data_IF_210328840241
#
_entry.id   IF_210328840241
#
_cell.length_a   1.000
_cell.length_b   1.000
_cell.length_c   1.000
_cell.angle_alpha   90.00
_cell.angle_beta   90.00
_cell.angle_gamma   90.00
#
_symmetry.space_group_name_H-M   'P 1'
#
loop_
_entity.id
_entity.type
_entity.pdbx_description
1 polymer ?
#
# COMPACT_ATOMS: atom_id res chain seq x y z
N UNK A 1 15.31 6.23 -23.03
CA UNK A 1 14.26 6.32 -22.04
C UNK A 1 13.16 7.43 -21.46
N UNK A 2 12.10 6.89 -21.43
CA UNK A 2 11.16 8.31 -20.85
C UNK A 2 10.20 7.75 -19.52
N UNK A 3 10.11 8.88 -18.47
CA UNK A 3 8.88 8.73 -17.80
C UNK A 3 7.68 9.45 -17.89
N UNK A 4 6.65 8.82 -17.60
CA UNK A 4 5.57 10.08 -17.66
C UNK A 4 4.58 9.22 -16.17
N UNK A 5 4.52 11.00 -15.76
CA UNK A 5 4.10 10.12 -14.13
C UNK A 5 2.27 10.25 -14.62
N UNK A 6 1.66 9.31 -14.15
CA UNK A 6 0.51 9.50 -14.01
C UNK A 6 -0.81 9.98 -12.39
N UNK A 7 -0.93 8.89 -11.94
CA UNK A 7 -0.97 9.20 -10.41
C UNK A 7 -0.27 8.28 -9.11
N UNK A 8 -0.04 9.06 -8.21
CA UNK A 8 0.75 7.91 -6.83
C UNK A 8 1.48 7.34 -7.85
N UNK A 9 1.44 5.77 -7.60
CA UNK A 9 2.56 5.20 -8.18
C UNK A 9 2.41 4.85 -9.56
N UNK A 10 1.80 4.92 -10.47
CA UNK A 10 1.24 5.20 -11.77
C UNK A 10 2.27 5.47 -12.48
N UNK A 11 2.97 5.19 -13.13
CA UNK A 11 3.83 5.74 -14.31
C UNK A 11 3.95 4.33 -15.48
N UNK A 12 3.83 5.52 -16.83
CA UNK A 12 4.66 4.41 -18.10
C UNK A 12 6.00 5.16 -18.27
N UNK A 13 6.78 3.73 -18.43
CA UNK A 13 8.30 3.77 -18.79
C UNK A 13 8.10 3.15 -20.50
N UNK A 14 8.76 4.22 -21.00
CA UNK A 14 8.79 4.09 -22.25
C UNK A 14 10.29 4.29 -22.65
N UNK A 15 11.00 3.01 -23.92
CA UNK A 15 12.25 2.92 -24.40
C UNK A 15 11.71 2.84 -25.79
N UNK A 16 12.83 3.38 -26.50
CA UNK A 16 12.67 3.46 -28.07
C UNK A 16 14.20 2.90 -28.92
N UNK A 17 13.75 2.31 -29.47
CA UNK A 17 15.18 1.41 -30.52
C UNK A 17 14.89 1.67 -31.66
N UNK A 18 15.57 2.69 -32.66
CA UNK A 18 15.31 2.71 -33.73
C UNK A 18 14.08 3.55 -33.99
N UNK A 19 12.76 2.68 -34.93
CA UNK A 19 11.32 3.34 -35.09
C UNK A 19 10.84 2.63 -34.38
N UNK A 20 11.11 1.47 -33.67
CA UNK A 20 10.36 0.88 -32.24
C UNK A 20 10.35 1.79 -31.28
N UNK A 21 9.07 1.42 -30.35
CA UNK A 21 8.80 2.16 -29.17
C UNK A 21 7.89 0.44 -28.30
N UNK A 22 8.72 0.88 -27.18
CA UNK A 22 8.11 -0.24 -26.24
C UNK A 22 7.67 0.68 -24.94
N UNK A 23 6.22 0.46 -24.55
CA UNK A 23 5.59 1.08 -23.43
C UNK A 23 5.17 0.29 -22.32
N UNK A 24 5.61 0.18 -21.26
CA UNK A 24 4.98 -0.80 -19.77
C UNK A 24 4.66 0.49 -18.99
N UNK A 25 2.78 0.09 -18.64
CA UNK A 25 2.22 1.17 -17.23
C UNK A 25 2.35 -0.07 -15.69
N UNK A 26 2.76 0.91 -14.97
CA UNK A 26 3.63 0.56 -13.41
C UNK A 26 2.45 0.70 -12.77
N UNK A 27 2.08 -0.39 -11.74
CA UNK A 27 0.97 -0.06 -11.14
C UNK A 27 -0.38 0.94 -10.84
N UNK A 28 -1.07 0.60 -11.86
CA UNK A 28 -2.13 1.22 -12.31
C UNK A 28 -2.96 1.24 -11.64
N UNK A 29 -3.17 2.42 -10.60
CA UNK A 29 -4.48 3.09 -10.13
C UNK A 29 -5.45 4.66 -10.67
N UNK A 30 -6.06 4.47 -11.38
CA UNK A 30 -5.99 5.87 -12.63
C UNK A 30 -7.57 6.05 -12.33
N UNK A 31 -8.49 5.27 -12.06
CA UNK A 31 -9.94 5.34 -11.68
C UNK A 31 -10.64 5.13 -10.44
N UNK A 32 -12.01 6.47 -10.12
CA UNK A 32 -12.34 5.93 -8.80
C UNK A 32 -11.02 5.58 -7.30
N UNK A 33 -12.26 4.84 -6.41
CA UNK A 33 -11.85 4.70 -4.85
C UNK A 33 -11.14 3.99 -4.93
N UNK A 34 -10.24 3.25 -3.74
CA UNK A 34 -9.20 2.47 -3.43
C UNK A 34 -9.75 2.34 -2.16
N UNK A 35 -9.42 1.47 -0.99
CA UNK A 35 -9.38 1.07 0.19
C UNK A 35 -11.14 1.10 0.64
N UNK A 36 -11.79 0.25 0.03
CA UNK A 36 -13.49 0.59 0.39
C UNK A 36 -14.07 2.01 -0.14
N UNK A 37 -13.62 2.54 -0.74
CA UNK A 37 -13.96 3.48 -1.12
C UNK A 37 -12.80 4.80 -0.46
N UNK A 38 -12.10 4.65 0.40
CA UNK A 38 -11.82 5.51 1.32
C UNK A 38 -10.52 6.66 1.23
N UNK A 39 -10.06 5.70 0.12
CA UNK A 39 -8.90 6.52 -0.96
C UNK A 39 -9.01 7.35 -2.36
N UNK A 40 -9.19 8.34 -2.20
CA UNK A 40 -9.56 9.17 -3.18
C UNK A 40 -7.88 9.99 -4.09
N UNK A 41 -8.32 10.07 -5.35
CA UNK A 41 -6.99 10.54 -6.31
C UNK A 41 -7.11 11.93 -6.15
N UNK A 42 -6.26 12.55 -5.73
CA UNK A 42 -6.11 14.42 -5.95
C UNK A 42 -5.08 14.75 -6.66
N UNK A 43 -4.84 15.66 -7.67
CA UNK A 43 -6.02 16.08 -8.05
C UNK A 43 -6.82 15.16 -8.82
N UNK A 44 -8.22 15.44 -8.98
CA UNK A 44 -8.89 14.64 -9.89
C UNK A 44 -8.27 14.12 -11.45
N UNK A 45 -8.24 12.90 -11.86
CA UNK A 45 -7.07 12.11 -12.80
C UNK A 45 -8.29 12.15 -14.01
N UNK A 46 -8.24 12.60 -14.92
CA UNK A 46 -9.41 12.12 -16.54
C UNK A 46 -9.32 10.91 -17.16
N UNK A 47 -9.18 9.82 -16.12
CA UNK A 47 -8.80 8.56 -16.97
C UNK A 47 -9.23 8.48 -18.58
N UNK A 48 -8.69 7.99 -19.36
CA UNK A 48 -9.77 7.78 -20.77
C UNK A 48 -8.45 6.15 -21.15
N UNK A 49 -9.25 5.23 -21.23
CA UNK A 49 -8.64 3.61 -21.18
C UNK A 49 -8.02 4.00 -23.05
N UNK A 50 -8.33 4.41 -23.98
CA UNK A 50 -7.98 4.47 -25.52
C UNK A 50 -6.80 5.42 -25.58
N UNK A 51 -6.33 5.73 -24.49
CA UNK A 51 -4.83 6.80 -24.14
C UNK A 51 -3.60 5.45 -24.04
N UNK A 52 -4.05 4.75 -23.68
CA UNK A 52 -3.54 3.18 -23.01
C UNK A 52 -3.45 2.11 -23.74
N UNK A 53 -3.85 2.54 -25.36
CA UNK A 53 -4.29 1.61 -26.27
C UNK A 53 -2.73 1.35 -27.17
N UNK A 54 -1.87 1.45 -26.97
CA UNK A 54 -0.24 1.91 -27.25
C UNK A 54 0.78 0.64 -26.36
N UNK A 55 0.03 0.45 -25.17
CA UNK A 55 0.79 -0.49 -24.04
C UNK A 55 1.23 -1.58 -24.61
N UNK A 56 2.24 -2.08 -24.46
CA UNK A 56 3.02 -4.09 -24.79
C UNK A 56 3.09 -4.55 -23.22
N UNK A 57 3.05 -3.62 -22.30
CA UNK A 57 3.22 -4.68 -20.86
C UNK A 57 2.67 -3.38 -19.36
N UNK A 58 1.87 -4.44 -19.17
CA UNK A 58 1.75 -3.79 -17.66
C UNK A 58 2.71 -4.64 -16.65
N UNK A 59 2.73 -3.77 -15.51
CA UNK A 59 3.66 -4.25 -14.13
C UNK A 59 3.05 -3.59 -13.16
N UNK A 60 2.71 -4.78 -12.86
CA UNK A 60 2.50 -5.16 -11.05
C UNK A 60 3.11 -5.58 -10.26
N UNK A 61 3.60 -4.38 -8.76
CA UNK A 61 4.71 -4.41 -8.39
C UNK A 61 3.99 -5.46 -6.93
N UNK A 62 2.59 -5.53 -6.48
CA UNK A 62 2.48 -6.28 -5.50
C UNK A 62 0.10 -6.00 -5.45
N UNK A 63 -0.02 -6.93 -4.53
CA UNK A 63 -1.79 -6.84 -4.45
C UNK A 63 -2.30 -5.83 -4.13
N UNK A 64 -2.03 -4.71 -3.32
CA UNK A 64 -2.78 -3.69 -2.80
C UNK A 64 -3.34 -3.18 -3.53
N UNK A 65 -4.44 -2.41 -3.45
CA UNK A 65 -5.51 -2.21 -4.31
C UNK A 65 -5.26 -0.45 -4.88
N UNK A 66 -4.41 0.34 -4.30
CA UNK A 66 -3.67 1.52 -5.52
C UNK A 66 -2.42 0.99 -6.05
N UNK A 67 -1.79 -0.25 -6.27
CA UNK A 67 -1.09 -0.32 -7.09
C UNK A 67 -1.46 -1.64 -8.43
N UNK A 68 -2.44 -2.46 -7.61
CA UNK A 68 -3.36 -3.17 -8.69
C UNK A 68 -5.15 -2.83 -8.02
N UNK A 69 -5.26 -1.59 -8.87
CA UNK A 69 -7.03 -1.46 -8.73
C UNK A 69 -7.49 -2.07 -9.78
N UNK A 70 -8.69 -3.20 -9.36
CA UNK A 70 -9.56 -3.53 -10.27
C UNK A 70 -10.28 -2.35 -11.10
N UNK A 71 -10.34 -1.25 -10.57
CA UNK A 71 -11.40 -0.19 -10.62
C UNK A 71 -10.62 0.30 -12.05
N UNK A 72 -9.11 0.50 -12.19
CA UNK A 72 -8.71 0.63 -13.48
C UNK A 72 -8.22 -1.09 -14.02
N UNK A 73 -8.16 -1.59 -13.84
CA UNK A 73 -7.48 -2.98 -15.11
C UNK A 73 -8.86 -3.13 -15.72
N UNK A 74 -9.59 -3.24 -14.82
CA UNK A 74 -11.09 -3.92 -15.92
C UNK A 74 -11.31 -3.25 -17.08
N UNK A 75 -10.95 -2.07 -17.12
CA UNK A 75 -10.93 -1.05 -18.36
C UNK A 75 -10.13 -0.75 -19.26
N UNK A 76 -9.02 -1.76 -19.27
CA UNK A 76 -7.46 -1.51 -19.87
C UNK A 76 -8.02 -2.53 -20.88
N UNK A 77 -7.18 -2.68 -21.69
CA UNK A 77 -7.16 -3.94 -23.14
C UNK A 77 -6.61 -5.18 -22.15
N UNK A 78 -7.63 -6.22 -22.37
CA UNK A 78 -6.98 -7.61 -21.79
C UNK A 78 -5.89 -8.41 -22.69
N UNK A 79 -5.63 -7.63 -23.88
CA UNK A 79 -4.40 -8.56 -24.71
C UNK A 79 -3.26 -8.06 -24.16
N UNK A 80 -3.42 -7.02 -23.60
CA UNK A 80 -1.98 -6.62 -22.99
C UNK A 80 -1.68 -7.16 -21.97
N UNK A 81 -0.14 -8.23 -21.48
CA UNK A 81 0.31 -8.95 -20.96
C UNK A 81 1.09 -8.04 -19.96
N UNK A 82 0.65 -8.91 -18.32
CA UNK A 82 0.48 -8.41 -17.40
C UNK A 82 2.13 -8.96 -16.68
N UNK A 83 3.01 -8.29 -16.44
CA UNK A 83 4.32 -8.96 -15.54
C UNK A 83 4.65 -8.72 -14.36
N UNK A 84 4.60 -9.72 -13.35
CA UNK A 84 4.21 -10.01 -11.67
C UNK A 84 5.35 -10.92 -11.30
N UNK A 85 6.23 -10.46 -10.57
CA UNK A 85 7.21 -11.20 -9.27
C UNK A 85 6.27 -12.84 -9.43
N UNK A 86 6.79 -13.94 -9.40
CA UNK A 86 6.37 -14.79 -9.34
C UNK A 86 6.80 -15.27 -7.32
N UNK A 87 5.97 -14.55 -6.75
CA UNK A 87 5.75 -14.87 -5.68
C UNK A 87 5.01 -16.27 -5.38
N UNK A 88 5.38 -16.82 -4.03
CA UNK A 88 5.13 -17.89 -3.48
C UNK A 88 3.61 -18.16 -3.52
N UNK A 89 2.94 -17.34 -3.03
CA UNK A 89 1.19 -17.21 -2.69
C UNK A 89 0.59 -16.46 -4.41
N UNK A 90 -0.21 -17.30 -4.55
CA UNK A 90 -0.25 -16.84 -6.20
C UNK A 90 -1.99 -15.97 -6.40
N UNK A 91 -1.61 -14.88 -4.62
CA UNK A 91 -2.96 -14.38 -5.09
C UNK A 91 -3.43 -13.26 -5.69
N UNK A 92 -1.67 -12.96 -6.22
CA UNK A 92 -1.70 -11.48 -6.92
C UNK A 92 -2.18 -11.95 -8.51
N UNK A 93 -1.24 -13.38 -9.23
CA UNK A 93 -1.58 -13.82 -10.57
C UNK A 93 -3.41 -14.23 -10.24
N UNK A 94 -4.18 -14.84 -9.74
CA UNK A 94 -5.21 -15.24 -9.23
C UNK A 94 -6.35 -14.37 -9.67
N UNK A 95 -6.01 -12.85 -8.85
CA UNK A 95 -6.51 -11.42 -8.95
C UNK A 95 -6.40 -10.80 -10.73
N UNK A 96 -5.48 -10.94 -10.98
CA UNK A 96 -5.79 -10.55 -12.31
C UNK A 96 -5.52 -11.40 -13.40
N UNK A 97 -5.59 -12.36 -13.37
CA UNK A 97 -6.45 -13.64 -14.30
C UNK A 97 -7.70 -13.44 -14.18
N UNK A 98 -8.24 -13.25 -13.18
CA UNK A 98 -9.83 -13.31 -12.36
C UNK A 98 -10.34 -11.54 -13.39
N UNK A 99 -9.16 -11.04 -13.57
CA UNK A 99 -9.57 -9.46 -14.77
C UNK A 99 -9.13 -10.12 -16.06
N UNK A 100 -9.35 -11.10 -16.94
CA UNK A 100 -9.02 -11.25 -17.94
C UNK A 100 -8.07 -11.36 -18.47
N UNK A 101 -6.75 -10.86 -17.51
CA UNK A 101 -5.48 -10.59 -18.55
C UNK A 101 -4.75 -11.72 -18.04
N UNK A 102 -3.79 -12.45 -19.33
CA UNK A 102 -2.32 -13.34 -19.56
C UNK A 102 -1.50 -12.50 -18.53
N UNK A 103 -0.93 -13.32 -17.53
CA UNK A 103 -0.48 -12.94 -16.46
C UNK A 103 1.05 -13.45 -17.04
N UNK A 104 2.32 -12.83 -16.57
CA UNK A 104 3.57 -13.47 -17.09
C UNK A 104 4.56 -13.51 -15.18
N UNK A 105 4.89 -14.64 -14.68
CA UNK A 105 5.72 -14.57 -13.50
C UNK A 105 6.96 -14.41 -14.08
N UNK A 106 7.62 -13.26 -13.34
CA UNK A 106 9.07 -12.86 -13.78
C UNK A 106 9.36 -13.24 -11.95
N UNK A 107 10.88 -14.56 -12.21
CA UNK A 107 11.71 -15.28 -11.10
C UNK A 107 12.55 -14.02 -10.47
N UNK A 108 12.95 -14.38 -9.32
CA UNK A 108 13.84 -13.17 -8.36
C UNK A 108 14.93 -12.73 -8.83
N UNK A 109 15.14 -11.81 -9.36
CA UNK A 109 16.58 -11.49 -9.54
C UNK A 109 16.82 -11.90 -11.21
N UNK A 110 16.28 -12.19 -12.16
CA UNK A 110 16.37 -12.52 -13.37
C UNK A 110 15.98 -11.21 -13.78
N UNK A 111 17.43 -10.97 -15.07
CA UNK A 111 17.09 -9.89 -15.96
C UNK A 111 15.86 -10.30 -16.89
N UNK A 112 14.92 -10.04 -17.35
CA UNK A 112 14.22 -10.78 -18.39
C UNK A 112 14.11 -9.58 -19.39
N UNK A 113 14.33 -10.32 -20.90
CA UNK A 113 14.21 -8.95 -22.05
C UNK A 113 12.48 -9.14 -22.34
N UNK A 114 11.87 -7.60 -22.51
CA UNK A 114 10.85 -7.69 -23.08
C UNK A 114 10.84 -7.59 -24.51
N UNK A 115 11.30 -6.35 -24.84
CA UNK A 115 11.14 -6.35 -26.37
C UNK A 115 12.92 -5.39 -27.00
N UNK A 116 13.17 -5.77 -27.90
CA UNK A 116 14.39 -5.44 -28.48
C UNK A 116 15.78 -5.48 -27.40
N UNK A 117 16.31 -4.32 -26.74
CA UNK A 117 16.98 -4.08 -25.75
C UNK A 117 16.40 -3.94 -24.66
N UNK A 118 14.98 -3.88 -24.26
CA UNK A 118 14.36 -3.21 -23.50
C UNK A 118 14.24 -4.44 -22.14
N UNK A 119 15.04 -4.43 -21.48
CA UNK A 119 14.79 -5.41 -20.08
C UNK A 119 14.16 -4.84 -18.59
N UNK A 120 13.44 -6.20 -17.86
CA UNK A 120 13.03 -5.82 -16.69
C UNK A 120 13.65 -7.05 -16.02
N UNK A 121 14.01 -6.17 -14.29
CA UNK A 121 14.46 -7.58 -13.14
C UNK A 121 13.47 -6.87 -11.89
N UNK A 122 13.14 -8.20 -11.66
CA UNK A 122 12.02 -7.81 -10.03
C UNK A 122 12.73 -8.80 -9.12
N UNK A 123 13.12 -7.89 -7.99
CA UNK A 123 13.53 -8.06 -6.48
C UNK A 123 12.86 -8.04 -5.35
N UNK A 124 12.51 -9.04 -4.86
CA UNK A 124 11.60 -9.19 -3.46
C UNK A 124 12.38 -8.28 -2.40
N UNK A 125 11.51 -7.50 -1.94
CA UNK A 125 11.90 -6.20 -1.08
C UNK A 125 13.57 -6.71 0.11
N UNK A 126 13.21 -7.98 0.34
CA UNK A 126 13.95 -9.23 1.04
C UNK A 126 14.62 -9.52 0.99
N UNK A 127 15.22 -9.44 -0.13
CA UNK A 127 16.28 -10.02 -1.10
C UNK A 127 15.73 -11.90 -1.18
N UNK A 128 15.05 -12.40 -0.89
CA UNK A 128 14.30 -13.51 -0.93
C UNK A 128 15.08 -14.28 0.40
N UNK A 129 15.93 -13.49 1.43
CA UNK A 129 16.67 -13.89 2.54
C UNK A 129 15.64 -13.97 4.10
N UNK A 130 15.70 -15.12 4.20
CA UNK A 130 14.49 -15.85 5.24
C UNK A 130 15.24 -15.13 6.77
N UNK A 131 16.29 -14.64 6.92
CA UNK A 131 16.75 -13.66 8.54
C UNK A 131 15.99 -12.86 8.22
N UNK A 132 15.85 -11.99 7.26
CA UNK A 132 15.28 -10.99 7.30
C UNK A 132 13.97 -10.90 7.67
N UNK A 133 13.53 -11.96 7.05
CA UNK A 133 11.78 -12.42 7.09
C UNK A 133 11.50 -12.79 8.30
N UNK A 134 12.36 -13.70 9.42
CA UNK A 134 11.99 -14.31 10.68
C UNK A 134 12.66 -13.50 11.71
N UNK A 135 13.48 -12.45 11.31
CA UNK A 135 13.49 -11.43 12.49
C UNK A 135 12.55 -10.34 12.38
N UNK A 136 11.93 -10.39 11.88
CA UNK A 136 10.90 -9.47 11.33
C UNK A 136 9.45 -9.89 11.60
N UNK A 137 9.17 -11.02 11.44
CA UNK A 137 8.05 -12.26 11.30
C UNK A 137 8.45 -13.24 12.81
N UNK A 138 7.34 -12.86 13.85
CA UNK A 138 8.04 -14.13 14.71
C UNK A 138 7.40 -15.30 14.60
N UNK A 139 8.20 -15.84 13.09
CA UNK A 139 8.05 -16.86 12.67
C UNK A 139 9.49 -17.67 11.56
N UNK A 140 10.30 -18.30 12.70
CA UNK A 140 11.24 -19.33 12.27
C UNK A 140 10.04 -20.71 12.37
N UNK A 141 9.89 -21.61 11.11
CA UNK A 141 9.71 -22.74 10.94
C UNK A 141 8.89 -22.87 9.35
N UNK A 142 7.90 -22.12 8.73
CA UNK A 142 7.47 -22.25 7.11
C UNK A 142 8.04 -22.22 6.08
N UNK A 143 9.15 -21.42 6.43
CA UNK A 143 9.83 -20.36 5.29
C UNK A 143 11.03 -21.60 4.84
N UNK A 144 11.15 -23.17 4.95
CA UNK A 144 12.59 -23.83 4.71
C UNK A 144 12.38 -23.97 3.22
N UNK A 145 10.90 -24.52 2.79
CA UNK A 145 10.80 -24.68 1.38
C UNK A 145 10.45 -23.45 0.26
N UNK A 146 10.40 -22.26 0.62
CA UNK A 146 9.82 -21.06 0.17
C UNK A 146 10.84 -20.11 0.90
N UNK A 147 11.60 -19.15 0.71
CA UNK A 147 12.77 -18.16 1.22
C UNK A 147 11.93 -16.93 1.27
N UNK A 148 10.33 -16.48 1.00
CA UNK A 148 10.11 -15.16 0.91
C UNK A 148 8.42 -15.93 1.47
N UNK A 149 8.14 -14.55 2.20
CA UNK A 149 6.20 -14.35 1.92
C UNK A 149 5.78 -13.15 1.71
N UNK A 150 6.76 -11.86 1.15
CA UNK A 150 6.96 -10.50 1.68
C UNK A 150 6.05 -10.72 -0.01
N UNK A 151 5.45 -9.49 0.05
CA UNK A 151 4.81 -8.94 -1.37
C UNK A 151 5.42 -7.72 -2.09
N UNK A 152 6.00 -7.36 -1.19
CA UNK A 152 6.61 -6.08 -1.88
C UNK A 152 8.05 -6.33 -2.59
N UNK A 153 7.99 -5.27 -3.83
CA UNK A 153 9.16 -5.94 -4.89
C UNK A 153 9.85 -4.40 -5.35
N UNK A 154 11.30 -4.38 -5.67
CA UNK A 154 11.55 -3.32 -6.77
C UNK A 154 11.73 -3.81 -7.90
N UNK A 155 11.57 -2.72 -8.71
CA UNK A 155 12.21 -3.00 -10.43
C UNK A 155 12.43 -2.70 -10.71
N UNK A 156 13.55 -2.99 -11.56
CA UNK A 156 14.81 -2.39 -12.35
C UNK A 156 14.18 -2.33 -14.56
N UNK A 157 14.31 -1.44 -14.86
CA UNK A 157 14.01 -1.04 -16.11
C UNK A 157 15.34 -0.82 -16.93
N UNK A 158 15.81 -1.78 -17.17
CA UNK A 158 17.26 -1.21 -18.29
C UNK A 158 17.33 -1.51 -19.99
N UNK A 159 17.96 -0.49 -20.73
CA UNK A 159 18.13 -1.10 -21.79
C UNK A 159 19.63 -0.93 -22.64
N UNK A 160 20.20 -1.51 -21.18
CA UNK A 160 21.71 -1.29 -21.13
C UNK A 160 22.67 0.02 -21.92
N UNK A 161 21.95 1.04 -21.99
CA UNK A 161 22.63 2.12 -21.76
C UNK A 161 22.24 2.89 -20.39
N UNK A 162 20.91 3.14 -20.00
CA UNK A 162 20.59 3.60 -19.00
C UNK A 162 19.47 2.43 -17.80
N UNK A 163 19.23 3.22 -16.73
CA UNK A 163 18.83 2.29 -15.79
C UNK A 163 17.89 2.95 -14.97
N UNK A 164 16.86 2.39 -14.82
CA UNK A 164 15.41 3.40 -14.08
C UNK A 164 15.11 2.45 -12.73
N UNK A 165 15.44 2.48 -11.86
CA UNK A 165 14.67 1.53 -10.57
C UNK A 165 13.58 2.16 -9.90
N UNK A 166 12.25 1.39 -9.63
CA UNK A 166 11.45 1.47 -9.30
C UNK A 166 11.40 0.78 -7.64
N UNK A 167 11.31 1.75 -6.57
CA UNK A 167 11.30 1.17 -4.98
C UNK A 167 10.38 1.28 -4.65
N UNK A 168 9.07 1.05 -5.18
CA UNK A 168 7.68 1.06 -4.71
C UNK A 168 7.30 0.61 -3.40
N UNK A 169 6.92 1.18 -2.37
CA UNK A 169 6.24 0.26 -1.33
C UNK A 169 7.40 -0.65 -0.86
N UNK A 170 8.58 -0.53 -0.94
CA UNK A 170 9.49 -1.41 -0.36
C UNK A 170 10.53 -0.68 1.45
N UNK A 171 9.91 -0.64 2.39
CA UNK A 171 10.48 -0.87 3.64
C UNK A 171 12.19 -0.65 3.77
N UNK A 172 12.86 0.63 4.12
CA UNK A 172 14.43 0.65 3.82
C UNK A 172 15.00 -0.43 4.55
N UNK A 173 14.43 -0.88 5.79
CA UNK A 173 15.38 -1.60 6.64
C UNK A 173 15.84 -3.22 5.94
N UNK A 174 14.23 -3.17 5.30
CA UNK A 174 14.14 -4.63 4.32
C UNK A 174 14.43 -4.64 3.40
N UNK A 175 14.88 -3.52 2.16
CA UNK A 175 15.00 -3.12 0.91
C UNK A 175 16.45 -2.92 0.98
N UNK A 176 16.86 -2.61 2.25
CA UNK A 176 18.41 -2.13 1.69
C UNK A 176 19.71 -3.11 0.78
N UNK A 177 19.44 -4.30 0.97
CA UNK A 177 20.31 -5.31 0.45
C UNK A 177 19.85 -5.84 -0.53
N UNK A 178 18.76 -5.69 -1.10
CA UNK A 178 18.33 -5.43 -2.28
C UNK A 178 18.92 -4.24 -3.16
N UNK A 179 18.21 -3.21 -2.44
CA UNK A 179 19.20 -2.03 -3.24
C UNK A 179 20.75 -1.86 -3.67
N UNK A 180 21.44 -2.28 -2.93
CA UNK A 180 22.55 -2.36 -2.67
C UNK A 180 23.47 -3.46 -3.63
N UNK A 181 21.94 -4.81 -3.87
CA UNK A 181 22.53 -5.98 -4.80
C UNK A 181 21.97 -5.23 -6.13
N UNK A 182 21.13 -4.09 -6.47
CA UNK A 182 21.00 -3.60 -7.67
C UNK A 182 22.04 -2.66 -7.97
N UNK A 183 22.81 -1.65 -6.92
CA UNK A 183 23.77 -0.81 -7.38
C UNK A 183 24.92 -2.00 -7.70
N UNK A 184 25.15 -2.66 -7.15
CA UNK A 184 26.70 -3.81 -7.53
C UNK A 184 26.59 -4.41 -8.83
N UNK A 185 24.69 -4.84 -9.46
CA UNK A 185 25.00 -5.11 -10.84
C UNK A 185 24.79 -4.28 -11.55
N UNK A 186 24.06 -3.03 -11.68
CA UNK A 186 24.02 -2.21 -12.66
C UNK A 186 24.88 -1.30 -12.35
N UNK A 187 25.43 -0.82 -11.50
CA UNK A 187 26.20 0.53 -11.44
C UNK A 187 25.62 1.57 -11.51
N UNK A 188 25.67 2.09 -12.40
CA UNK A 188 25.12 3.44 -12.96
C UNK A 188 23.50 3.75 -12.86
N UNK A 189 22.97 4.40 -11.87
CA UNK A 189 21.67 4.39 -11.74
C UNK A 189 21.34 6.01 -12.54
N UNK A 190 20.31 5.82 -13.61
CA UNK A 190 20.08 7.17 -14.61
C UNK A 190 18.81 7.50 -13.74
N UNK A 191 17.87 6.96 -13.29
CA UNK A 191 16.22 7.57 -12.27
C UNK A 191 16.12 6.88 -11.40
N UNK A 192 15.81 6.99 -10.28
CA UNK A 192 14.91 6.59 -9.59
C UNK A 192 13.48 7.11 -8.72
N UNK A 193 12.75 5.90 -9.35
CA UNK A 193 10.96 6.36 -8.38
C UNK A 193 11.04 5.93 -7.01
N UNK A 194 11.01 6.68 -6.13
CA UNK A 194 10.89 6.85 -4.85
C UNK A 194 9.81 7.10 -3.89
N UNK A 195 9.58 5.96 -3.60
CA UNK A 195 8.39 6.04 -2.42
C UNK A 195 7.97 7.19 -1.33
N UNK A 196 7.60 7.91 -0.99
CA UNK A 196 8.02 8.84 -0.20
C UNK A 196 7.04 9.02 1.38
N UNK A 197 5.68 8.45 1.00
CA UNK A 197 4.56 8.05 1.95
C UNK A 197 5.30 6.86 3.01
N UNK A 198 4.70 6.58 3.93
CA UNK A 198 4.28 5.47 4.22
C UNK A 198 2.75 5.22 4.73
N UNK A 199 1.80 4.97 4.09
CA UNK A 199 0.21 4.49 4.70
C UNK A 199 0.25 3.43 5.75
N UNK A 200 -0.32 4.18 6.63
CA UNK A 200 -0.79 3.28 8.28
C UNK A 200 -1.72 3.59 8.59
N UNK A 201 -2.93 3.29 9.74
CA UNK A 201 -3.80 3.73 10.50
C UNK A 201 -2.90 4.87 11.47
N UNK A 202 -1.54 4.47 11.75
CA UNK A 202 -1.13 5.44 12.62
C UNK A 202 -0.58 7.26 12.16
N UNK A 203 -1.09 8.05 12.52
CA UNK A 203 -2.12 8.25 14.36
C UNK A 203 -3.00 8.28 14.56
N UNK A 204 -3.80 8.82 12.73
CA UNK A 204 -5.08 9.84 12.81
C UNK A 204 -6.02 8.81 13.37
N UNK A 205 -6.28 7.26 13.02
CA UNK A 205 -6.83 6.19 13.44
C UNK A 205 -7.31 6.10 15.13
N UNK A 206 -6.15 6.35 16.19
CA UNK A 206 -5.67 5.69 17.04
C UNK A 206 -6.66 6.65 17.97
N UNK A 207 -6.94 6.78 19.55
CA UNK A 207 -7.86 7.54 19.85
C UNK A 207 -6.49 8.11 21.25
N UNK A 208 -6.14 9.10 20.71
CA UNK A 208 -5.26 10.33 21.65
C UNK A 208 -6.06 11.90 21.10
N UNK A 209 -4.79 12.44 22.08
CA UNK A 209 -5.26 13.76 22.28
C UNK A 209 -4.69 14.55 20.78
N UNK A 210 -5.42 15.59 20.24
CA UNK A 210 -5.32 15.86 18.97
C UNK A 210 -3.58 16.65 18.88
N UNK A 211 -3.59 17.57 19.71
CA UNK A 211 -1.42 17.54 19.96
C UNK A 211 -0.97 16.26 19.85
N UNK A 212 -0.77 15.36 20.08
CA UNK A 212 -0.39 14.19 20.38
C UNK A 212 -0.31 14.05 19.32
N UNK A 213 -1.65 13.44 18.18
CA UNK A 213 -1.70 13.25 16.88
C UNK A 213 -0.83 13.82 15.89
N UNK A 214 -0.73 15.35 16.23
CA UNK A 214 0.16 16.29 15.40
C UNK A 214 1.24 15.93 15.58
N UNK A 215 2.06 15.82 16.63
CA UNK A 215 3.24 15.69 16.76
C UNK A 215 3.76 14.15 16.47
N UNK A 216 2.63 12.73 16.54
CA UNK A 216 3.33 11.72 15.53
C UNK A 216 2.87 11.91 14.39
N UNK A 217 1.86 12.58 13.59
CA UNK A 217 1.94 12.65 12.33
C UNK A 217 3.63 13.28 11.47
N UNK A 218 4.01 14.26 12.15
CA UNK A 218 5.19 14.85 11.76
C UNK A 218 6.31 13.91 11.97
N UNK A 219 6.51 13.73 13.28
CA UNK A 219 7.13 11.84 13.41
C UNK A 219 7.59 11.12 12.35
N UNK A 220 6.10 10.85 12.12
CA UNK A 220 6.26 9.82 10.87
C UNK A 220 6.47 10.05 9.59
N UNK A 221 6.12 11.26 9.27
CA UNK A 221 6.49 11.91 7.68
C UNK A 221 8.14 12.09 7.77
N UNK A 222 8.64 12.45 8.99
CA UNK A 222 9.74 12.75 8.81
C UNK A 222 10.87 11.61 8.96
N UNK A 223 10.26 10.35 9.63
CA UNK A 223 11.13 8.95 9.35
C UNK A 223 10.87 8.45 7.69
N UNK A 224 9.67 9.14 7.57
CA UNK A 224 9.42 8.10 6.30
C UNK A 224 10.95 8.88 5.31
N UNK A 225 10.91 10.44 5.28
CA UNK A 225 11.37 10.83 4.17
C UNK A 225 12.73 10.33 4.26
N UNK A 226 13.32 10.33 5.78
CA UNK A 226 14.99 9.89 5.68
C UNK A 226 15.06 8.37 5.33
N UNK A 227 14.34 7.70 5.15
CA UNK A 227 14.44 6.47 4.10
C UNK A 227 14.52 6.91 2.51
N UNK A 228 13.89 8.14 2.40
CA UNK A 228 14.25 8.58 0.36
C UNK A 228 15.87 8.68 0.39
N UNK A 229 16.18 9.49 1.37
CA UNK A 229 17.21 10.27 1.69
C UNK A 229 18.58 8.87 1.46
N UNK A 230 18.28 7.95 2.47
CA UNK A 230 19.13 6.54 2.40
C UNK A 230 18.86 5.63 1.26
N UNK A 231 17.46 5.57 0.48
CA UNK A 231 17.79 4.66 -0.81
C UNK A 231 18.62 5.52 -1.99
N UNK A 232 18.78 6.98 -2.07
CA UNK A 232 19.40 8.27 -2.88
C UNK A 232 21.13 7.49 -2.21
N UNK A 233 21.45 7.43 -1.23
CA UNK A 233 22.72 7.25 -0.99
C UNK A 233 23.08 5.75 -1.33
N UNK A 234 22.21 4.82 -1.07
CA UNK A 234 22.64 3.38 -1.39
C UNK A 234 22.74 3.59 -3.15
N UNK A 235 21.86 3.95 -4.01
CA UNK A 235 21.42 3.91 -5.35
C UNK A 235 22.50 4.77 -6.45
N UNK A 236 22.44 6.04 -5.77
CA UNK A 236 23.50 7.49 -5.82
C UNK A 236 22.41 7.42 -7.51
N UNK A 237 21.28 7.55 -8.08
CA UNK A 237 21.02 7.94 -8.97
C UNK A 237 21.03 9.07 -9.69
N UNK A 238 21.28 9.67 -10.76
CA UNK A 238 21.72 10.89 -11.65
C UNK A 238 20.17 11.91 -11.50
N UNK A 239 18.96 11.00 -11.60
CA UNK A 239 17.48 11.69 -11.58
C UNK A 239 17.14 11.14 -10.15
N UNK A 240 16.28 12.10 -9.48
CA UNK A 240 15.04 11.15 -8.53
C UNK A 240 13.56 11.93 -8.70
N UNK A 241 12.87 11.07 -8.82
CA UNK A 241 11.44 11.50 -8.39
C UNK A 241 10.50 10.66 -7.66
N UNK A 242 10.19 11.37 -6.64
CA UNK A 242 9.15 11.00 -5.24
C UNK A 242 7.77 10.89 -6.04
N UNK A 243 7.26 9.83 -5.91
CA UNK A 243 6.52 9.02 -6.27
C UNK A 243 5.15 7.91 -5.12
N UNK A 244 4.45 7.36 -5.74
CA UNK A 244 3.54 6.97 -4.71
C UNK A 244 3.65 6.94 -3.22
N UNK A 245 2.43 7.59 -3.32
CA UNK A 245 2.10 8.75 -1.85
C UNK A 245 0.14 9.74 -2.24
N UNK A 246 0.22 10.10 -3.17
CA UNK A 246 -0.55 10.58 -3.57
C UNK A 246 -2.09 9.92 -3.51
N UNK A 247 -2.56 10.15 -2.19
CA UNK A 247 -3.78 9.57 -1.83
C UNK A 247 -4.48 11.00 -1.25
N UNK A 248 -5.74 11.37 -1.05
CA UNK A 248 -6.32 11.87 0.20
C UNK A 248 -7.76 11.18 0.87
N UNK A 249 -8.25 11.15 1.76
CA UNK A 249 -9.12 10.64 2.55
C UNK A 249 -10.62 11.16 2.04
N UNK A 250 -11.49 10.23 1.72
CA UNK A 250 -12.74 10.83 1.27
C UNK A 250 -14.12 10.37 2.20
N UNK A 251 -15.25 10.46 2.15
CA UNK A 251 -16.43 10.37 3.16
C UNK A 251 -15.92 11.00 4.53
N UNK A 252 -16.77 9.48 5.48
CA UNK A 252 -16.14 10.12 7.00
C UNK A 252 -14.70 9.90 7.34
N UNK A 253 -14.70 9.29 6.79
CA UNK A 253 -12.87 9.65 6.78
C UNK A 253 -11.94 10.90 6.97
N UNK A 254 -12.50 11.81 5.78
CA UNK A 254 -11.84 13.01 5.21
C UNK A 254 -11.39 13.95 6.13
N UNK A 255 -11.68 14.14 7.65
CA UNK A 255 -11.63 14.92 9.00
C UNK A 255 -10.12 14.38 9.18
N UNK A 256 -9.94 13.01 9.00
CA UNK A 256 -8.65 12.54 9.23
C UNK A 256 -7.40 12.64 8.52
N UNK A 257 -7.42 13.64 7.01
CA UNK A 257 -6.93 13.77 6.69
C UNK A 257 -5.53 14.68 6.89
N UNK A 258 -5.61 15.56 7.94
CA UNK A 258 -4.74 16.66 9.07
C UNK A 258 -3.84 15.80 9.48
N UNK A 259 -3.90 14.29 9.88
CA UNK A 259 -3.12 13.65 11.16
C UNK A 259 -2.21 12.32 10.71
N UNK A 260 -2.61 12.34 9.03
CA UNK A 260 -2.09 10.91 8.59
C UNK A 260 -0.80 10.78 8.92
N UNK A 261 0.15 11.78 8.36
CA UNK A 261 1.48 12.15 8.66
C UNK A 261 2.30 11.43 7.45
N UNK A 262 1.65 11.76 6.71
CA UNK A 262 1.62 11.87 4.89
C UNK A 262 1.93 13.39 4.18
N UNK A 263 3.73 13.60 4.14
CA UNK A 263 3.36 14.87 3.49
C UNK A 263 3.59 15.22 1.83
N UNK A 264 2.77 16.54 1.70
CA UNK A 264 2.14 16.90 0.26
C UNK A 264 3.26 16.49 -0.48
N UNK A 265 3.19 16.02 -1.62
CA UNK A 265 4.40 16.01 -2.39
C UNK A 265 5.62 16.84 -2.53
N UNK A 266 4.65 18.24 -2.90
CA UNK A 266 5.88 19.58 -2.83
C UNK A 266 6.20 19.78 -1.02
N UNK A 267 5.52 19.34 -0.06
CA UNK A 267 6.64 19.31 1.35
C UNK A 267 7.46 18.09 1.28
N UNK A 268 7.18 16.99 0.66
CA UNK A 268 8.35 16.39 0.62
C UNK A 268 9.45 16.23 -0.19
N UNK A 269 9.18 16.97 -1.07
CA UNK A 269 10.26 17.13 -2.35
C UNK A 269 11.33 18.85 -1.93
N UNK A 270 10.60 19.72 -1.32
CA UNK A 270 11.38 21.00 -0.31
C UNK A 270 12.28 20.26 0.70
N UNK A 271 11.51 19.00 1.85
CA UNK A 271 13.13 18.42 2.30
C UNK A 271 13.86 17.73 1.63
N UNK A 272 13.37 17.13 0.66
CA UNK A 272 14.70 16.40 -0.24
C UNK A 272 15.43 17.66 -0.90
N UNK A 273 15.77 18.41 -1.69
CA UNK A 273 16.43 19.37 -1.49
C UNK A 273 16.87 20.13 -0.98
N UNK A 274 16.73 20.12 0.77
CA UNK A 274 17.68 20.79 1.89
C UNK A 274 18.36 19.54 1.98
N UNK A 275 18.21 18.32 2.07
CA UNK A 275 18.55 17.03 2.72
C UNK A 275 19.91 16.11 1.54
N UNK A 276 19.25 15.98 0.95
CA UNK A 276 19.94 15.66 -0.37
C UNK A 276 20.91 15.72 -1.34
N UNK A 277 22.01 16.06 -1.76
CA UNK A 277 23.39 16.72 -2.10
C UNK A 277 22.68 16.54 -3.47
N UNK A 278 22.80 18.04 -4.10
CA UNK A 278 22.89 18.54 -5.02
C UNK A 278 22.68 17.80 -6.35
N UNK A 279 23.90 17.18 -6.61
CA UNK A 279 24.37 16.29 -6.94
C UNK A 279 23.57 14.96 -7.30
N UNK A 280 22.68 14.75 -7.18
CA UNK A 280 21.37 13.68 -7.06
C UNK A 280 19.89 14.80 -7.52
N UNK A 281 19.63 14.79 -8.95
CA UNK A 281 18.63 16.28 -9.50
C UNK A 281 17.84 15.57 -9.38
N UNK A 282 16.83 16.09 -8.34
CA UNK A 282 15.29 15.68 -8.06
C UNK A 282 14.09 16.12 -9.05
N UNK A 283 13.16 15.66 -9.46
CA UNK A 283 12.11 16.36 -9.98
C UNK A 283 10.85 16.04 -9.75
N UNK A 284 10.12 16.91 -10.06
CA UNK A 284 8.71 17.26 -9.69
C UNK A 284 7.79 16.67 -11.36
N UNK A 285 6.52 15.99 -11.39
CA UNK A 285 6.23 16.03 -13.12
C UNK A 285 4.78 16.11 -12.41
N UNK A 286 4.07 16.60 -13.62
CA UNK A 286 2.31 16.59 -13.49
C UNK A 286 1.84 15.25 -13.95
N UNK A 287 0.46 15.15 -13.73
CA UNK A 287 -0.17 13.84 -14.54
C UNK A 287 0.11 13.89 -15.76
N UNK A 288 0.56 13.08 -16.70
CA UNK A 288 0.14 12.51 -17.99
C UNK A 288 1.78 13.57 -18.57
N UNK A 289 2.17 13.50 -17.70
CA UNK A 289 3.29 14.63 -17.94
C UNK A 289 5.25 13.53 -18.77
N UNK A 290 5.77 13.89 -19.07
CA UNK A 290 7.01 13.09 -19.00
C UNK A 290 8.64 13.44 -18.94
N UNK A 291 9.03 13.38 -18.55
CA UNK A 291 10.79 13.33 -18.54
C UNK A 291 11.66 12.32 -19.26
N UNK A 292 12.17 12.98 -20.37
CA UNK A 292 12.99 12.31 -21.28
C UNK A 292 14.72 12.19 -21.00
N UNK A 293 15.33 10.86 -20.72
CA UNK A 293 17.10 10.94 -19.81
C UNK A 293 18.01 10.80 -21.03
N UNK A 294 17.53 10.87 -22.38
CA UNK A 294 18.30 11.02 -23.30
C UNK A 294 18.68 12.53 -23.82
N UNK A 295 17.74 13.62 -23.59
CA UNK A 295 17.50 15.20 -24.07
C UNK A 295 17.34 15.68 -22.41
N UNK A 296 17.58 15.00 -21.53
CA UNK A 296 16.96 15.63 -20.30
C UNK A 296 16.26 16.74 -19.30
N UNK A 297 14.85 16.68 -20.32
CA UNK A 297 14.04 17.62 -20.93
C UNK A 297 12.45 17.02 -20.19
N UNK A 298 11.99 17.73 -19.46
CA UNK A 298 10.33 17.57 -19.44
C UNK A 298 9.35 17.69 -21.00
N UNK A 299 8.32 17.85 -20.98
CA UNK A 299 7.23 18.58 -22.28
C UNK A 299 6.75 19.56 -21.35
N UNK A 300 6.32 19.66 -19.95
CA UNK A 300 6.28 20.79 -19.58
C UNK A 300 6.58 20.90 -18.17
N UNK A 301 6.47 22.62 -17.62
CA UNK A 301 7.18 22.26 -15.86
C UNK A 301 5.82 22.12 -15.01
N UNK A 302 6.57 21.55 -13.96
CA UNK A 302 5.51 21.29 -12.67
C UNK A 302 4.58 22.38 -12.31
N UNK A 303 2.84 22.26 -11.74
CA UNK A 303 2.14 22.95 -11.18
C UNK A 303 1.90 22.52 -9.63
N UNK A 304 2.66 23.36 -9.00
CA UNK A 304 2.48 23.00 -7.43
C UNK A 304 0.77 22.76 -7.31
N UNK A 305 0.46 22.32 -6.49
CA UNK A 305 -1.29 21.67 -6.08
C UNK A 305 -1.48 23.16 -5.30
N UNK A 306 -2.38 23.59 -5.33
CA UNK A 306 -2.99 24.65 -4.36
C UNK A 306 -3.78 24.07 -3.41
N UNK A 307 -3.23 24.17 -2.26
CA UNK A 307 -3.44 23.84 -0.95
C UNK A 307 -5.18 23.84 -0.73
N UNK A 308 -5.66 25.15 -1.15
CA UNK A 308 -6.68 25.94 -0.46
C UNK A 308 -7.79 25.20 -1.64
N UNK A 309 -6.96 24.68 -2.66
CA UNK A 309 -8.44 24.33 -4.18
C UNK A 309 -8.21 22.78 -3.31
N UNK A 310 -7.25 22.22 -3.13
CA UNK A 310 -7.19 20.56 -2.59
C UNK A 310 -8.53 20.77 -1.23
N UNK A 311 -8.14 21.64 -0.36
CA UNK A 311 -9.05 21.30 0.95
C UNK A 311 -10.63 21.85 0.89
N UNK A 312 -11.24 22.61 -0.16
CA UNK A 312 -12.11 22.83 -1.23
C UNK A 312 -12.94 21.69 -1.47
N UNK A 313 -11.87 20.85 -2.62
CA UNK A 313 -12.37 19.89 -3.40
C UNK A 313 -12.70 18.53 -2.23
N UNK A 314 -11.64 18.49 -1.30
CA UNK A 314 -11.81 17.68 0.19
C UNK A 314 -13.42 17.39 0.61
N UNK A 315 -13.72 18.90 1.06
CA UNK A 315 -14.52 19.78 2.12
C UNK A 315 -15.90 19.63 1.51
N UNK A 316 -15.86 19.70 0.16
CA UNK A 316 -17.47 19.78 -0.82
C UNK A 316 -17.20 18.50 -1.69
N UNK A 317 -16.67 17.96 -2.12
CA UNK A 317 -16.70 16.95 -3.04
C UNK A 317 -16.21 15.62 -2.72
N UNK A 318 -15.16 15.05 -1.74
CA UNK A 318 -14.81 13.98 -1.25
C UNK A 318 -15.52 13.82 0.35
N UNK A 319 -16.19 14.92 0.98
CA UNK A 319 -16.48 14.58 2.42
C UNK A 319 -18.26 13.98 1.71
N UNK A 320 -18.54 13.96 1.02
CA UNK A 320 -20.22 13.56 0.86
C UNK A 320 -20.06 12.46 0.13
N UNK A 321 -18.90 11.83 -0.04
CA UNK A 321 -18.94 10.53 -0.54
C UNK A 321 -19.02 9.38 0.26
N UNK A 322 -19.95 8.09 0.02
CA UNK A 322 -20.77 7.15 0.86
C UNK A 322 -19.44 5.73 0.40
N UNK A 323 -18.70 5.45 1.55
CA UNK A 323 -18.46 3.75 1.49
C UNK A 323 -19.27 2.93 0.77
N UNK A 324 -18.38 1.71 -0.11
CA UNK A 324 -19.57 1.14 -0.75
C UNK A 324 -20.46 0.00 0.58
N UNK A 325 -20.19 -0.40 2.01
CA UNK A 325 -20.83 -0.94 2.90
C UNK A 325 -21.64 -0.30 3.49
N UNK A 326 -22.01 1.25 3.10
CA UNK A 326 -22.93 2.08 3.68
C UNK A 326 -24.48 2.11 2.77
N UNK A 327 -24.35 1.93 1.81
CA UNK A 327 -25.42 1.45 1.56
C UNK A 327 -25.85 0.09 1.56
N UNK A 328 -25.23 -0.61 2.17
CA UNK A 328 -25.83 -2.24 2.71
C UNK A 328 -26.94 -1.38 4.16
N UNK A 329 -27.74 -2.50 4.40
CA UNK A 329 -28.94 -2.82 5.33
C UNK A 329 -27.67 -3.36 6.40
N UNK A 330 -27.87 -2.71 7.71
CA UNK A 330 -27.34 -2.63 8.99
C UNK A 330 -27.50 -3.94 9.65
N UNK A 331 -26.97 -4.91 10.13
CA UNK A 331 -27.70 -6.14 10.29
C UNK A 331 -27.67 -5.88 11.77
N UNK A 332 -28.20 -6.87 12.86
CA UNK A 332 -28.39 -7.11 13.87
C UNK A 332 -27.45 -7.75 14.70
N UNK A 333 -26.90 -7.22 15.88
CA UNK A 333 -26.02 -7.86 16.74
C UNK A 333 -26.04 -9.60 16.92
N UNK A 334 -27.70 -10.15 16.94
CA UNK A 334 -26.93 -11.71 16.83
C UNK A 334 -26.80 -11.84 15.60
N UNK A 335 -27.23 -11.79 13.94
CA UNK A 335 -26.38 -11.94 12.95
C UNK A 335 -25.05 -11.75 12.66
N UNK A 336 -24.37 -11.10 13.50
CA UNK A 336 -22.76 -10.85 13.61
C UNK A 336 -22.24 -11.82 14.64
N UNK A 337 -23.34 -11.63 15.81
CA UNK A 337 -22.80 -13.03 16.50
C UNK A 337 -22.42 -14.39 16.24
N UNK A 338 -23.44 -14.57 15.56
CA UNK A 338 -23.81 -15.81 14.70
C UNK A 338 -22.31 -16.27 13.62
N UNK A 339 -21.58 -15.37 13.07
CA UNK A 339 -19.99 -15.39 12.67
C UNK A 339 -18.93 -15.49 13.75
N UNK A 340 -18.98 -14.98 14.66
CA UNK A 340 -18.02 -14.73 15.33
C UNK A 340 -16.85 -16.23 15.70
N UNK A 341 -17.76 -17.86 15.77
CA UNK A 341 -17.70 -18.49 16.65
C UNK A 341 -16.46 -18.72 15.31
N UNK A 342 -16.80 -18.77 14.39
CA UNK A 342 -16.09 -19.16 12.94
C UNK A 342 -15.25 -18.86 12.55
N UNK A 343 -15.14 -17.34 12.78
CA UNK A 343 -13.58 -16.13 12.23
C UNK A 343 -12.78 -16.78 13.94
N UNK A 344 -12.79 -16.85 14.97
CA UNK A 344 -12.27 -16.98 16.15
C UNK A 344 -11.22 -18.13 15.69
N UNK A 345 -12.32 -19.25 15.26
CA UNK A 345 -11.35 -20.66 14.81
C UNK A 345 -10.69 -20.34 13.77
N UNK A 346 -10.48 -19.39 12.75
CA UNK A 346 -9.58 -19.26 11.56
C UNK A 346 -8.59 -18.44 12.07
N UNK A 347 -8.92 -17.19 13.27
CA UNK A 347 -7.54 -16.92 13.92
C UNK A 347 -6.86 -17.05 14.77
N UNK A 348 -7.57 -18.75 15.21
CA UNK A 348 -6.60 -18.89 16.23
C UNK A 348 -5.72 -20.25 15.62
N UNK A 349 -6.66 -20.87 14.40
CA UNK A 349 -5.79 -21.64 13.49
C UNK A 349 -4.75 -21.03 13.29
N UNK A 350 -4.35 -19.69 12.94
CA UNK A 350 -3.06 -19.27 12.33
C UNK A 350 -1.89 -18.58 13.52
N UNK A 351 -2.86 -18.26 14.54
CA UNK A 351 -1.97 -17.86 15.72
C UNK A 351 -1.27 -19.27 16.80
N UNK A 352 -1.64 -20.71 16.33
CA UNK A 352 -1.57 -21.80 16.60
C UNK A 352 -0.07 -22.22 15.64
N UNK A 353 -0.49 -21.76 13.84
CA UNK A 353 0.25 -21.62 13.03
C UNK A 353 1.53 -21.25 13.32
N UNK A 354 1.98 -20.00 13.89
CA UNK A 354 2.66 -19.33 14.03
C UNK A 354 3.32 -18.98 15.27
N UNK A 355 2.72 -19.73 16.10
CA UNK A 355 3.20 -20.33 17.44
C UNK A 355 3.53 -18.85 18.28
N UNK A 356 2.34 -17.81 18.01
CA UNK A 356 2.07 -16.92 18.90
C UNK A 356 1.34 -16.66 19.92
N UNK A 357 1.97 -16.27 21.01
CA UNK A 357 0.90 -16.23 22.43
C UNK A 357 0.82 -14.84 22.65
N UNK A 358 -0.01 -13.88 23.61
CA UNK A 358 0.30 -12.75 23.78
C UNK A 358 -1.10 -12.50 25.61
N UNK A 359 -1.22 -12.45 26.34
CA UNK A 359 -2.08 -11.65 27.01
C UNK A 359 -2.83 -10.34 26.78
N UNK A 360 -2.44 -9.69 26.07
CA UNK A 360 -3.55 -8.64 25.33
C UNK A 360 -4.90 -9.17 24.47
N UNK A 361 -5.68 -8.73 25.02
CA UNK A 361 -7.07 -8.78 24.24
C UNK A 361 -7.48 -8.01 22.98
N UNK A 362 -8.46 -8.49 21.81
CA UNK A 362 -8.95 -7.62 21.24
C UNK A 362 -10.08 -7.03 21.67
N UNK A 363 -10.53 -6.18 21.32
CA UNK A 363 -11.94 -5.50 22.10
C UNK A 363 -12.33 -4.94 20.10
N UNK A 364 -13.60 -5.79 20.08
CA UNK A 364 -14.12 -5.85 18.99
C UNK A 364 -15.77 -4.74 19.46
N UNK A 365 -15.84 -3.33 18.83
CA UNK A 365 -16.39 -2.42 19.42
C UNK A 365 -17.64 -1.83 18.20
N UNK A 366 -18.71 -1.87 18.13
CA UNK A 366 -19.78 -1.79 17.29
C UNK A 366 -21.15 -1.57 17.80
N UNK A 367 -22.04 -0.99 17.24
CA UNK A 367 -23.38 -1.08 17.30
C UNK A 367 -24.32 -0.96 16.40
N UNK A 368 -25.69 -1.48 16.41
CA UNK A 368 -26.73 -1.85 15.32
C UNK A 368 -27.60 -1.20 14.99
N UNK A 369 -28.38 -1.55 14.12
CA UNK A 369 -29.96 -0.73 13.61
C UNK A 369 -30.48 -0.63 14.59
N UNK A 370 -30.47 -1.31 15.72
CA UNK A 370 -31.31 -1.04 17.03
C UNK A 370 -30.63 0.40 18.41
N UNK A 371 -29.33 0.57 17.99
CA UNK A 371 -28.12 0.98 18.86
C UNK A 371 -28.16 0.13 19.85
N UNK A 372 -28.01 -1.06 19.31
CA UNK A 372 -27.34 -2.27 20.83
C UNK A 372 -26.24 -2.18 20.60
N UNK A 373 -25.65 -2.05 21.92
CA UNK A 373 -23.82 -2.34 21.29
C UNK A 373 -23.72 -3.65 21.19
N UNK A 374 -22.57 -4.19 20.95
CA UNK A 374 -21.83 -5.07 21.18
C UNK A 374 -20.23 -4.81 20.91
N UNK A 375 -19.85 -5.76 22.28
CA UNK A 375 -18.69 -5.20 22.89
C UNK A 375 -18.19 -6.88 22.57
N UNK A 376 -17.50 -7.26 21.97
CA UNK A 376 -16.45 -8.96 21.81
C UNK A 376 -15.16 -9.02 22.42
N UNK A 377 -14.63 -8.88 23.57
CA UNK A 377 -13.07 -9.70 23.92
C UNK A 377 -12.80 -10.93 23.28
N UNK A 378 -11.77 -11.16 22.33
CA UNK A 378 -11.00 -11.72 22.24
C UNK A 378 -9.61 -12.18 22.19
N UNK A 379 -10.05 -13.09 23.02
CA UNK A 379 -8.15 -13.59 23.78
C UNK A 379 -7.07 -14.10 22.67
N UNK A 380 -5.82 -13.32 22.89
CA UNK A 380 -4.64 -13.76 22.00
C UNK A 380 -4.02 -15.01 22.54
N UNK A 381 -4.40 -15.50 23.63
CA UNK A 381 -3.71 -16.57 24.15
C UNK A 381 -4.28 -17.98 24.01
N UNK A 382 -5.66 -18.27 23.06
CA UNK A 382 -6.43 -19.57 22.83
C UNK A 382 -7.25 -19.52 24.38
N UNK A 383 -7.61 -18.55 25.34
CA UNK A 383 -8.76 -18.42 26.18
C UNK A 383 -10.44 -18.57 25.57
N UNK A 384 -10.59 -18.11 24.19
CA UNK A 384 -11.59 -17.57 23.40
C UNK A 384 -11.99 -16.50 23.77
N UNK A 385 -13.81 -16.46 23.00
CA UNK A 385 -13.55 -14.97 22.92
C UNK A 385 -14.94 -14.86 23.63
N UNK A 386 -15.43 -13.83 24.03
CA UNK A 386 -16.78 -13.69 25.32
C UNK A 386 -17.40 -12.09 24.34
N UNK A 387 -19.13 -12.15 24.44
CA UNK A 387 -19.47 -11.06 24.83
C UNK A 387 -18.97 -10.21 26.45
N UNK A 388 -19.12 -8.86 26.26
CA UNK A 388 -18.70 -7.95 27.52
C UNK A 388 -19.52 -7.24 27.80
N UNK A 389 -19.79 -6.28 28.98
CA UNK A 389 -19.99 -5.17 29.21
C UNK A 389 -18.74 -3.97 29.21
N UNK A 390 -19.13 -2.54 29.50
CA UNK A 390 -18.31 -1.73 29.65
C UNK A 390 -17.53 -1.57 30.77
N UNK A 391 -18.34 -2.21 31.78
CA UNK A 391 -17.92 -2.60 33.09
C UNK A 391 -16.91 -3.75 32.72
N UNK A 392 -16.89 -4.34 32.13
CA UNK A 392 -15.95 -5.48 32.15
C UNK A 392 -14.85 -4.85 31.54
N UNK A 393 -15.22 -4.02 30.35
CA UNK A 393 -13.95 -3.72 29.77
C UNK A 393 -12.89 -2.75 30.46
N UNK A 394 -14.13 -2.22 31.78
CA UNK A 394 -13.21 -1.06 32.37
C UNK A 394 -11.87 -1.98 33.17
N UNK A 395 -12.20 -3.08 33.58
CA UNK A 395 -11.10 -3.99 34.43
C UNK A 395 -9.97 -4.87 33.61
N UNK A 396 -10.14 -4.45 31.88
CA UNK A 396 -8.86 -5.15 31.38
C UNK A 396 -7.57 -4.18 30.96
N UNK A 397 -6.53 -4.76 31.66
CA UNK A 397 -5.70 -3.85 31.54
C UNK A 397 -4.54 -3.96 30.62
N UNK A 398 -4.76 -4.24 29.56
CA UNK A 398 -4.14 -4.78 28.15
C UNK A 398 -4.81 -5.23 27.31
N UNK A 399 -5.51 -4.31 26.31
CA UNK A 399 -5.99 -4.37 25.07
C UNK A 399 -5.75 -3.76 23.98
N UNK A 400 -6.41 -4.16 22.69
CA UNK A 400 -6.42 -3.26 21.49
C UNK A 400 -8.35 -3.51 21.19
N UNK A 401 -8.62 -1.67 21.49
CA UNK A 401 -10.25 -1.27 21.15
C UNK A 401 -10.04 -1.17 19.37
N UNK A 402 -10.83 -2.00 18.78
CA UNK A 402 -11.33 -1.88 17.02
C UNK A 402 -12.94 -1.35 17.35
N UNK A 403 -12.66 -0.07 17.20
CA UNK A 403 -14.43 0.61 17.18
C UNK A 403 -14.62 0.73 15.03
N UNK A 404 -15.70 0.26 14.60
CA UNK A 404 -15.76 0.30 13.20
C UNK A 404 -17.13 0.05 13.19
N UNK A 405 -17.44 0.70 11.63
CA UNK A 405 -19.02 -0.16 11.29
C UNK A 405 -19.59 -1.71 11.44
N UNK A 406 -20.90 -1.54 11.71
CA UNK A 406 -20.79 -3.01 11.92
C UNK A 406 -21.87 -3.58 10.55
N UNK A 407 -21.85 -3.00 9.36
CA UNK A 407 -21.80 -3.27 8.35
C UNK A 407 -20.64 -3.67 7.72
N UNK A 408 -19.55 -2.84 8.05
CA UNK A 408 -18.25 -3.14 7.40
C UNK A 408 -17.49 -4.37 8.10
N UNK A 409 -18.17 -4.18 9.27
CA UNK A 409 -18.01 -6.07 10.09
C UNK A 409 -18.08 -6.67 9.81
N UNK A 410 -19.69 -7.36 9.33
CA UNK A 410 -20.28 -8.16 8.68
C UNK A 410 -19.51 -8.69 7.19
N UNK A 411 -19.08 -7.05 6.04
CA UNK A 411 -18.36 -7.62 5.24
C UNK A 411 -16.84 -8.23 5.06
N UNK A 412 -16.50 -7.87 6.54
CA UNK A 412 -14.92 -8.22 7.14
C UNK A 412 -14.97 -9.54 7.68
N UNK A 413 -16.86 -10.07 8.22
CA UNK A 413 -16.64 -11.38 8.53
C UNK A 413 -16.99 -12.33 7.39
N UNK A 414 -17.89 -11.87 6.18
CA UNK A 414 -17.97 -12.74 5.13
C UNK A 414 -16.21 -12.98 4.55
N UNK A 415 -15.19 -12.50 4.96
CA UNK A 415 -13.97 -12.91 4.12
C UNK A 415 -13.41 -11.51 2.94
N UNK A 416 -12.43 -11.98 2.70
CA UNK A 416 -11.60 -11.32 1.87
C UNK A 416 -12.10 -11.19 0.55
N UNK A 417 -12.82 -11.70 0.14
CA UNK A 417 -13.91 -11.25 -1.04
C UNK A 417 -15.03 -10.07 -1.24
N UNK A 418 -15.29 -9.96 0.04
CA UNK A 418 -16.24 -8.83 0.26
C UNK A 418 -15.40 -7.74 0.86
N UNK A 419 -14.46 -7.96 2.05
CA UNK A 419 -13.69 -7.09 2.60
C UNK A 419 -12.66 -7.94 3.07
N UNK A 420 -11.44 -7.16 3.39
CA UNK A 420 -10.19 -7.45 4.30
C UNK A 420 -9.90 -6.40 5.34
N UNK A 421 -9.40 -6.95 6.44
CA UNK A 421 -9.02 -6.57 7.48
C UNK A 421 -7.71 -5.62 7.24
N UNK A 422 -6.92 -5.72 6.83
CA UNK A 422 -5.72 -4.91 6.13
C UNK A 422 -6.17 -4.01 5.30
N UNK A 423 -6.84 -3.81 4.37
CA UNK A 423 -7.47 -2.83 3.87
C UNK A 423 -8.46 -1.65 4.31
N UNK A 424 -9.24 -2.37 5.34
CA UNK A 424 -10.03 -2.06 6.05
C UNK A 424 -9.10 -0.79 7.27
N UNK A 425 -8.14 -1.69 7.36
CA UNK A 425 -6.78 -0.88 8.14
C UNK A 425 -6.19 0.31 7.36
N UNK A 426 -5.51 0.12 6.74
CA UNK A 426 -5.15 1.07 5.44
C UNK A 426 -5.87 1.88 4.90
N UNK A 427 -7.19 1.96 4.58
CA UNK A 427 -8.40 2.51 4.31
C UNK A 427 -8.87 3.59 6.22
N UNK A 428 -8.12 3.68 6.75
CA UNK A 428 -8.72 4.28 7.98
C UNK A 428 -9.97 3.59 8.49
N UNK A 429 -10.84 2.90 8.58
CA UNK A 429 -12.11 2.41 8.81
C UNK A 429 -12.03 1.98 10.02
N UNK A 430 -10.82 1.43 10.82
CA UNK A 430 -10.76 0.97 11.76
C UNK A 430 -10.31 2.36 12.78
N UNK A 431 -10.66 2.42 14.08
CA UNK A 431 -10.63 3.48 15.00
C UNK A 431 -9.88 2.55 16.34
N UNK A 432 -8.74 2.99 16.78
CA UNK A 432 -8.24 2.20 17.62
C UNK A 432 -8.15 2.88 19.01
N UNK A 433 -8.40 1.69 20.03
CA UNK A 433 -7.85 1.98 21.63
C UNK A 433 -6.48 1.49 22.25
N UNK A 434 -5.52 1.97 22.48
CA UNK A 434 -4.87 1.38 22.98
C UNK A 434 -4.51 1.44 24.33
N UNK A 435 -4.70 0.54 25.17
CA UNK A 435 -4.38 0.16 26.81
C UNK A 435 -3.55 -1.04 27.45
N UNK A 436 -2.12 -0.46 27.26
CA UNK A 436 -1.40 -1.42 27.57
C UNK A 436 -0.80 -2.02 26.83
N UNK A 437 -0.83 -1.72 25.52
CA UNK A 437 -0.98 -2.95 24.54
C UNK A 437 0.58 -2.67 23.86
N UNK A 438 1.46 -3.36 23.55
CA UNK A 438 2.05 -3.68 22.24
C UNK A 438 1.83 -3.60 20.75
N UNK A 439 2.19 -2.75 20.12
CA UNK A 439 2.23 -2.89 18.80
C UNK A 439 2.90 -4.37 18.65
N UNK A 440 2.22 -5.25 18.49
CA UNK A 440 2.19 -6.55 18.07
C UNK A 440 2.37 -7.45 16.70
N UNK A 441 3.33 -7.72 15.74
CA UNK A 441 2.87 -7.79 14.16
C UNK A 441 2.38 -9.65 13.85
N UNK A 442 2.44 -10.04 15.04
CA UNK A 442 1.67 -11.35 15.13
C UNK A 442 0.36 -11.42 15.20
N UNK A 443 0.00 -10.03 16.15
CA UNK A 443 -1.47 -10.30 15.91
C UNK A 443 -2.45 -9.49 15.10
N UNK A 444 -1.41 -8.57 14.46
CA UNK A 444 -2.11 -8.30 12.84
C UNK A 444 -1.85 -9.09 11.72
N UNK A 445 -1.44 -9.88 12.11
CA UNK A 445 -1.20 -11.74 11.33
C UNK A 445 -2.21 -12.18 11.69
N UNK A 446 -2.65 -12.26 12.78
CA UNK A 446 -3.48 -13.52 13.04
C UNK A 446 -4.79 -12.40 12.39
N UNK A 447 -5.12 -11.31 12.90
CA UNK A 447 -6.28 -10.75 12.65
C UNK A 447 -6.57 -10.62 11.73
N UNK A 448 -5.70 -10.48 10.37
CA UNK A 448 -6.05 -10.23 9.26
C UNK A 448 -6.63 -11.98 8.67
N UNK A 449 -6.91 -12.92 9.29
CA UNK A 449 -7.54 -13.79 9.30
C UNK A 449 -8.89 -14.00 9.77
N UNK A 450 -9.48 -13.41 11.00
CA UNK A 450 -10.31 -13.15 11.55
C UNK A 450 -12.34 -12.97 10.56
N UNK A 451 -12.22 -13.85 9.93
CA UNK A 451 -13.53 -14.02 9.27
C UNK A 451 -13.76 -15.48 9.40
N UNK A 452 -14.97 -15.44 9.09
CA UNK A 452 -16.08 -16.58 8.73
C UNK A 452 -15.35 -17.85 7.67
#
# INVERSE_FOLDING_TARGET
>A
MKITQLNSASVIIEDRFGDSKTKILCDPWLNGEEYIGSWAIYPPYDFKPENFSDLDFIYVSHIHPDHCSSSTLSKLDKKIPVLIHNFPEKFLKQKIEGLGFKVIELEHGIRTRLKDNFHINILAADNCDPTICGNLMGCVMLETKYQTTQIDTMAVFDNEKQVIVNTNDCPFDIGKTTASRIKSTYGKIDFLLVGYVAASSWPHCYNMPEKEKSEQAILKAAKKLDTVKQYIEILEPRFYLPFAGRYTLSGKNYTLNQYRGEPELEDAFEWMKKNIPEKYRGLLLNNDCWFDLDTETSNKEYTPINRQDKKEFTDNVLSQKKFPYEYESKPTVSQIWEKIPKAYENFEKIRKKIQWNSNTMIILNTSDCNDENLLVAISCNGSGYKRITTDELGKIENYMGIKLDIRLLNWLLDGPQKAHWGNADLGSHLHYDRVGSVYKRGLFYCWNNFHN
#
